data_IF_744541825573
#
_entry.id   IF_744541825573
#
_cell.length_a   1.000
_cell.length_b   1.000
_cell.length_c   1.000
_cell.angle_alpha   90.00
_cell.angle_beta   90.00
_cell.angle_gamma   90.00
#
_symmetry.space_group_name_H-M   'P 1'
#
loop_
_entity.id
_entity.type
_entity.pdbx_description
1 polymer ?
#
# COMPACT_ATOMS: atom_id res chain seq x y z
N UNK A 1 -26.63 -3.77 20.67
CA UNK A 1 -25.64 -3.53 20.45
C UNK A 1 -24.72 -4.60 19.77
N UNK A 2 -24.18 -4.35 18.47
CA UNK A 2 -23.82 -5.03 17.39
C UNK A 2 -23.06 -5.78 17.97
N UNK A 3 -22.89 -7.05 17.97
CA UNK A 3 -21.60 -8.05 18.68
C UNK A 3 -20.62 -8.20 17.47
N UNK A 4 -18.93 -7.47 17.29
CA UNK A 4 -18.41 -7.23 16.13
C UNK A 4 -17.95 -8.74 16.27
N UNK A 5 -18.52 -9.04 14.52
CA UNK A 5 -17.85 -10.43 14.26
C UNK A 5 -16.92 -10.50 14.08
N UNK A 6 -16.34 -11.37 14.78
CA UNK A 6 -14.43 -11.77 14.43
C UNK A 6 -14.39 -11.63 13.16
N UNK A 7 -13.40 -10.67 12.43
CA UNK A 7 -13.09 -10.62 10.92
C UNK A 7 -12.68 -12.07 10.76
N UNK A 8 -13.13 -12.64 9.83
CA UNK A 8 -12.40 -14.06 9.79
C UNK A 8 -11.03 -13.67 8.83
N UNK A 9 -10.18 -13.27 9.12
CA UNK A 9 -8.53 -13.07 8.29
C UNK A 9 -8.74 -14.07 7.57
N UNK A 10 -9.44 -13.86 6.10
CA UNK A 10 -9.35 -14.20 4.91
C UNK A 10 -8.48 -15.00 4.30
N UNK A 11 -7.50 -14.11 4.20
CA UNK A 11 -6.03 -13.98 3.34
C UNK A 11 -4.73 -13.79 3.91
N UNK A 12 -4.94 -13.03 5.59
CA UNK A 12 -3.58 -13.05 6.33
C UNK A 12 -4.17 -13.24 7.63
N UNK A 13 -3.96 -14.55 7.97
CA UNK A 13 -4.44 -15.05 9.26
C UNK A 13 -3.53 -14.47 10.33
N UNK A 14 -2.32 -13.84 9.93
CA UNK A 14 -1.58 -13.12 11.22
C UNK A 14 -1.77 -11.51 11.08
N UNK A 15 -2.41 -10.51 11.86
CA UNK A 15 -2.54 -9.32 12.20
C UNK A 15 -1.33 -9.03 11.54
N UNK A 16 -0.20 -9.48 12.50
CA UNK A 16 0.93 -8.60 12.37
C UNK A 16 1.63 -8.45 10.99
N UNK A 17 1.63 -9.99 10.37
CA UNK A 17 2.20 -10.13 8.96
C UNK A 17 1.22 -8.94 7.98
N UNK A 18 0.33 -8.63 8.18
CA UNK A 18 -0.41 -7.61 7.27
C UNK A 18 -0.39 -6.27 7.84
N UNK A 19 -0.20 -5.80 9.04
CA UNK A 19 0.29 -4.69 9.40
C UNK A 19 1.62 -4.62 8.90
N UNK A 20 2.89 -5.22 8.75
CA UNK A 20 4.20 -5.05 8.21
C UNK A 20 4.03 -4.84 6.93
N UNK A 21 3.26 -5.78 5.62
CA UNK A 21 3.06 -5.77 4.39
C UNK A 21 2.32 -4.37 4.44
N UNK A 22 1.45 -3.90 4.59
CA UNK A 22 1.06 -2.51 4.54
C UNK A 22 1.93 -1.45 4.49
N UNK A 23 2.61 -1.32 5.97
CA UNK A 23 4.03 -0.74 6.38
C UNK A 23 5.20 -0.21 5.45
N UNK A 24 5.46 -1.46 4.80
CA UNK A 24 5.91 -1.83 3.89
C UNK A 24 5.81 -1.21 2.25
N UNK A 25 4.54 -1.08 2.07
CA UNK A 25 4.25 -1.05 1.31
C UNK A 25 3.92 0.81 1.11
N UNK A 26 3.49 1.17 2.14
CA UNK A 26 3.12 2.36 2.87
C UNK A 26 4.93 3.38 2.94
N UNK A 27 6.17 2.71 3.01
CA UNK A 27 6.98 3.68 2.55
C UNK A 27 8.01 3.32 1.70
N UNK A 28 7.30 2.34 0.84
CA UNK A 28 7.85 2.36 -0.77
C UNK A 28 7.26 3.43 -1.26
N UNK A 29 6.08 3.79 -1.63
CA UNK A 29 5.20 5.11 -1.60
C UNK A 29 6.16 6.31 -1.01
N UNK A 30 6.16 6.16 0.21
CA UNK A 30 6.44 7.60 0.75
C UNK A 30 8.00 7.86 -0.48
N UNK A 31 8.84 6.72 -0.18
CA UNK A 31 9.88 6.77 -0.79
C UNK A 31 10.21 7.57 -2.28
N UNK A 32 9.24 6.82 -3.05
CA UNK A 32 9.13 6.99 -4.55
C UNK A 32 8.08 8.53 -4.69
N UNK A 33 7.20 8.60 -4.02
CA UNK A 33 7.07 10.40 -4.29
C UNK A 33 8.34 11.65 -3.60
N UNK A 34 9.25 11.20 -2.93
CA UNK A 34 10.24 11.88 -2.73
C UNK A 34 11.26 11.96 -3.50
N UNK A 35 11.56 10.68 -4.03
CA UNK A 35 12.36 11.06 -5.15
C UNK A 35 11.62 11.96 -6.28
N UNK A 36 10.06 11.37 -6.95
CA UNK A 36 9.81 12.24 -7.85
C UNK A 36 9.56 13.65 -7.39
N UNK A 37 9.78 14.36 -6.19
CA UNK A 37 9.43 16.20 -5.70
C UNK A 37 10.90 16.36 -6.19
N UNK A 38 12.00 15.02 -5.59
CA UNK A 38 13.31 15.84 -6.04
C UNK A 38 14.12 16.01 -7.50
N UNK A 39 13.49 15.21 -8.15
CA UNK A 39 13.54 14.91 -9.71
C UNK A 39 12.50 16.34 -10.38
N UNK A 40 11.68 16.78 -9.93
CA UNK A 40 10.84 17.37 -10.74
C UNK A 40 11.34 19.06 -10.03
N UNK A 41 12.41 19.22 -9.18
CA UNK A 41 13.09 20.42 -8.27
C UNK A 41 14.30 20.46 -8.72
N UNK A 42 14.82 19.40 -9.25
CA UNK A 42 16.47 19.89 -9.92
C UNK A 42 16.29 19.65 -11.40
N UNK A 43 16.97 20.93 -11.93
CA UNK A 43 17.33 20.45 -13.57
C UNK A 43 18.61 19.82 -13.49
N UNK A 44 18.20 18.97 -14.52
CA UNK A 44 19.14 18.03 -14.85
C UNK A 44 19.57 16.48 -14.33
N UNK A 45 18.80 16.18 -13.42
CA UNK A 45 18.27 14.79 -12.55
C UNK A 45 17.07 14.66 -13.62
N UNK A 46 16.91 13.71 -14.18
CA UNK A 46 15.57 12.64 -14.87
C UNK A 46 15.70 11.04 -14.76
N UNK A 47 14.66 10.95 -13.51
CA UNK A 47 14.54 9.64 -13.41
C UNK A 47 13.35 8.85 -13.82
N UNK A 48 12.52 9.84 -14.26
CA UNK A 48 11.13 9.75 -15.14
C UNK A 48 11.50 8.10 -15.67
N UNK A 49 12.12 7.57 -16.17
CA UNK A 49 12.29 6.05 -16.40
C UNK A 49 12.42 5.26 -15.63
N UNK A 50 12.52 5.80 -14.70
CA UNK A 50 12.54 4.30 -13.34
C UNK A 50 11.16 5.19 -12.27
N UNK A 51 10.95 6.38 -11.99
CA UNK A 51 9.94 6.57 -11.33
C UNK A 51 8.49 5.95 -11.93
N UNK A 52 8.10 6.56 -13.15
CA UNK A 52 7.47 6.22 -13.89
C UNK A 52 6.79 4.87 -13.75
N UNK A 53 7.36 3.57 -14.09
CA UNK A 53 7.00 2.30 -13.87
C UNK A 53 7.33 1.97 -12.18
N UNK A 54 8.15 2.42 -11.68
CA UNK A 54 7.83 2.02 -10.18
C UNK A 54 7.20 2.74 -9.69
N UNK A 55 6.22 3.41 -9.29
CA UNK A 55 4.82 3.93 -9.35
C UNK A 55 3.94 3.67 -9.50
N UNK A 56 3.88 2.84 -10.74
CA UNK A 56 2.67 2.07 -11.81
C UNK A 56 2.95 0.51 -10.86
N UNK A 57 3.97 0.41 -10.65
CA UNK A 57 4.12 -0.93 -9.81
C UNK A 57 4.11 -1.60 -8.42
N UNK A 58 4.15 0.11 -7.75
CA UNK A 58 3.88 0.19 -6.57
C UNK A 58 2.08 0.49 -6.50
N UNK A 59 2.04 1.58 -7.05
CA UNK A 59 0.15 1.47 -7.16
C UNK A 59 -0.91 0.25 -7.40
N UNK A 60 -0.33 -0.66 -8.42
CA UNK A 60 -0.55 -1.81 -8.93
C UNK A 60 -0.88 -2.50 -7.69
N UNK A 61 0.31 -2.82 -7.10
CA UNK A 61 0.64 -3.55 -5.56
C UNK A 61 0.27 -3.29 -4.40
N UNK A 62 -0.73 -1.73 -4.27
CA UNK A 62 -1.45 -1.05 -3.04
C UNK A 62 -2.60 -1.32 -3.46
N UNK A 63 -3.10 -1.14 -4.66
CA UNK A 63 -4.67 -1.89 -4.98
C UNK A 63 -4.85 -2.88 -4.61
N UNK A 64 -4.22 -3.99 -5.19
CA UNK A 64 -4.22 -5.07 -4.97
C UNK A 64 -4.42 -5.32 -3.47
N UNK A 65 -3.35 -5.10 -2.93
CA UNK A 65 -3.21 -5.34 -1.19
C UNK A 65 -4.66 -4.21 -0.49
N UNK A 66 -5.05 -3.29 -0.98
CA UNK A 66 -6.50 -2.70 -0.68
C UNK A 66 -7.37 -3.64 -0.53
N UNK A 67 -7.76 -4.36 -1.90
CA UNK A 67 -9.13 -4.78 -2.30
C UNK A 67 -8.66 -6.08 -1.93
N UNK A 68 -7.56 -7.10 -1.76
CA UNK A 68 -7.90 -8.70 -1.59
C UNK A 68 -7.36 -8.55 -0.11
N UNK A 69 -6.60 -7.77 0.52
CA UNK A 69 -6.19 -7.96 1.96
C UNK A 69 -7.06 -6.94 2.78
N UNK A 70 -7.43 -5.59 2.23
CA UNK A 70 -7.34 -4.46 3.87
C UNK A 70 -9.11 -4.09 3.05
N UNK A 71 -9.43 -4.63 2.27
CA UNK A 71 -11.15 -4.70 2.38
C UNK A 71 -12.02 -5.81 3.35
N UNK A 72 -11.06 -6.99 2.68
CA UNK A 72 -11.96 -8.58 3.22
C UNK A 72 -11.60 -8.60 4.58
N UNK A 73 -10.69 -8.18 5.14
CA UNK A 73 -10.35 -7.55 6.85
C UNK A 73 -11.26 -6.65 7.53
N UNK A 74 -11.93 -5.73 7.02
CA UNK A 74 -12.55 -4.75 7.59
C UNK A 74 -13.94 -5.35 7.81
N UNK A 75 -14.19 -5.11 9.31
CA UNK A 75 -15.59 -5.52 10.03
C UNK A 75 -16.71 -5.39 10.08
N UNK A 76 -17.50 -6.24 9.68
CA UNK A 76 -18.62 -6.42 8.92
C UNK A 76 -19.53 -5.84 10.44
N UNK A 77 -20.50 -4.69 10.44
CA UNK A 77 -21.23 -4.36 11.46
C UNK A 77 -22.52 -5.29 10.87
N UNK A 78 -22.85 -5.86 12.07
CA UNK A 78 -24.65 -6.60 11.98
C UNK A 78 -25.77 -5.99 13.07
#
# INVERSE_FOLDING_TARGET
MSIPSETPNVVIENPKVRIIARTTLDVIGAVLGTVIAVDAAANGFDLTWLTVPAVAGWTYLRLVFGLAVDNTNTPKRI
#
